data_IF_997511779695
#
_entry.id   IF_997511779695
#
_cell.length_a   1.000
_cell.length_b   1.000
_cell.length_c   1.000
_cell.angle_alpha   90.00
_cell.angle_beta   90.00
_cell.angle_gamma   90.00
#
_symmetry.space_group_name_H-M   'P 1'
#
loop_
_entity.id
_entity.type
_entity.pdbx_description
1 polymer ?
#
# COMPACT_ATOMS: atom_id res chain seq x y z
N UNK A 1 51.92 -60.41 39.17
CA UNK A 1 52.82 -59.66 40.17
C UNK A 1 54.06 -60.03 40.06
N UNK A 2 54.76 -58.95 39.09
CA UNK A 2 56.08 -59.01 39.13
C UNK A 2 57.02 -58.51 40.41
N UNK A 3 58.41 -58.71 40.88
CA UNK A 3 59.18 -58.71 41.73
C UNK A 3 58.99 -57.37 41.57
N UNK A 4 58.91 -56.28 43.08
CA UNK A 4 59.54 -55.14 42.65
C UNK A 4 61.10 -54.88 42.82
N UNK A 5 61.39 -53.65 42.20
CA UNK A 5 63.26 -53.28 42.89
C UNK A 5 63.69 -53.59 44.30
N UNK A 6 62.66 -53.31 45.27
CA UNK A 6 63.17 -53.94 46.44
C UNK A 6 63.31 -55.22 46.67
N UNK A 7 62.35 -55.68 46.36
CA UNK A 7 62.17 -57.42 46.44
C UNK A 7 63.48 -57.97 45.58
N UNK A 8 63.91 -57.65 44.40
CA UNK A 8 65.23 -57.49 43.93
C UNK A 8 66.75 -57.19 44.73
N UNK A 9 66.33 -55.94 45.23
CA UNK A 9 67.65 -55.71 46.23
C UNK A 9 67.70 -56.50 47.54
N UNK A 10 66.44 -57.12 48.30
CA UNK A 10 66.45 -57.76 49.71
C UNK A 10 66.70 -59.27 49.74
N UNK A 11 66.92 -59.43 48.56
CA UNK A 11 66.99 -61.09 47.52
C UNK A 11 68.29 -61.43 48.41
N UNK A 12 68.17 -62.36 48.96
CA UNK A 12 69.40 -63.42 49.97
C UNK A 12 69.71 -64.78 49.33
N UNK A 13 70.98 -64.79 48.50
CA UNK A 13 71.22 -66.16 48.28
C UNK A 13 72.53 -67.07 48.80
N UNK A 14 71.92 -68.36 48.79
CA UNK A 14 72.72 -69.31 49.43
C UNK A 14 73.98 -69.67 48.82
N UNK A 15 75.07 -69.60 49.81
CA UNK A 15 76.19 -69.55 49.23
C UNK A 15 76.42 -71.42 48.79
N UNK A 16 76.44 -71.36 47.87
CA UNK A 16 77.20 -72.86 47.08
C UNK A 16 78.49 -72.86 47.13
N UNK A 17 79.33 -74.35 47.82
CA UNK A 17 81.06 -74.23 47.39
C UNK A 17 81.55 -73.94 46.55
N UNK A 18 82.53 -74.82 46.29
CA UNK A 18 83.52 -74.80 45.64
C UNK A 18 83.48 -74.23 43.75
N UNK A 19 81.82 -74.23 43.60
CA UNK A 19 81.40 -73.85 41.79
C UNK A 19 80.55 -72.95 41.95
N UNK A 20 80.20 -71.99 43.32
CA UNK A 20 79.31 -70.88 42.70
C UNK A 20 79.85 -69.59 42.09
N UNK A 21 78.49 -69.01 41.74
CA UNK A 21 78.96 -67.15 41.54
C UNK A 21 79.50 -66.30 42.05
N UNK A 22 80.69 -65.43 42.03
CA UNK A 22 80.88 -64.26 42.89
C UNK A 22 80.20 -63.65 43.12
N UNK A 23 79.64 -63.47 44.28
CA UNK A 23 78.76 -62.72 45.35
C UNK A 23 78.69 -61.44 44.62
N UNK A 24 80.41 -60.95 44.54
CA UNK A 24 80.69 -59.26 44.44
C UNK A 24 79.97 -59.07 42.45
N UNK A 25 80.68 -59.70 41.43
CA UNK A 25 79.74 -59.60 40.01
C UNK A 25 78.28 -59.78 40.26
N UNK A 26 77.50 -60.81 40.82
CA UNK A 26 76.00 -61.24 41.30
C UNK A 26 75.63 -59.60 42.16
N UNK A 27 76.39 -58.71 42.77
CA UNK A 27 75.48 -57.66 43.40
C UNK A 27 75.60 -56.57 42.54
N UNK A 28 77.02 -56.38 41.93
CA UNK A 28 76.76 -55.30 40.87
C UNK A 28 75.99 -55.44 39.67
N UNK A 29 75.73 -56.64 38.83
CA UNK A 29 74.62 -57.04 38.04
C UNK A 29 73.45 -56.57 38.40
N UNK A 30 73.09 -57.41 40.26
CA UNK A 30 71.44 -56.89 40.83
C UNK A 30 71.48 -55.45 41.09
N UNK A 31 72.47 -54.32 41.14
CA UNK A 31 72.22 -52.96 41.09
C UNK A 31 72.14 -52.41 39.83
N UNK A 32 72.61 -52.75 38.28
CA UNK A 32 72.41 -52.94 37.11
C UNK A 32 70.52 -52.91 36.57
N UNK A 33 70.24 -54.70 37.09
CA UNK A 33 68.77 -54.99 37.00
C UNK A 33 67.99 -54.21 37.47
N UNK A 34 68.40 -53.68 38.87
CA UNK A 34 67.55 -53.04 39.54
C UNK A 34 67.16 -51.56 38.99
N UNK A 35 68.00 -50.74 38.67
CA UNK A 35 68.36 -49.16 37.98
C UNK A 35 67.32 -49.52 36.45
N UNK A 36 67.76 -50.49 35.53
CA UNK A 36 67.08 -50.64 34.18
C UNK A 36 65.53 -51.30 34.84
N UNK A 37 64.83 -51.89 35.56
CA UNK A 37 63.90 -52.07 36.05
C UNK A 37 63.19 -50.57 36.92
N UNK A 38 63.72 -50.13 37.24
CA UNK A 38 63.07 -49.22 37.54
C UNK A 38 62.79 -48.12 36.71
N UNK A 39 63.91 -48.20 35.72
CA UNK A 39 63.58 -46.99 34.39
C UNK A 39 62.95 -47.71 33.30
N UNK A 40 62.68 -49.08 33.59
CA UNK A 40 61.04 -49.50 32.75
C UNK A 40 59.97 -49.72 33.45
N UNK A 41 59.56 -49.53 34.84
CA UNK A 41 58.45 -49.37 35.77
C UNK A 41 58.17 -47.87 35.05
N UNK A 42 59.39 -46.78 35.21
CA UNK A 42 58.37 -45.57 35.30
C UNK A 42 58.31 -45.20 34.20
N UNK A 43 58.70 -45.74 32.90
CA UNK A 43 58.36 -45.97 31.52
C UNK A 43 57.09 -46.39 31.31
N UNK A 44 56.33 -47.33 31.83
CA UNK A 44 55.38 -48.53 31.69
C UNK A 44 54.51 -47.19 32.49
N UNK A 45 54.74 -46.76 33.40
CA UNK A 45 53.79 -45.53 34.60
C UNK A 45 53.39 -44.36 33.40
N UNK A 46 54.53 -43.45 32.81
CA UNK A 46 54.40 -42.58 32.26
C UNK A 46 53.54 -43.13 30.36
N UNK A 47 54.51 -44.34 29.95
CA UNK A 47 52.97 -44.58 28.97
C UNK A 47 51.19 -44.87 29.83
N UNK A 48 51.48 -45.51 30.29
CA UNK A 48 49.99 -45.36 31.07
C UNK A 48 48.95 -44.22 30.96
N UNK A 49 49.82 -43.44 31.90
CA UNK A 49 49.58 -41.83 32.04
C UNK A 49 49.33 -41.17 30.58
N UNK A 50 50.44 -41.39 29.96
CA UNK A 50 49.48 -41.20 28.15
C UNK A 50 48.40 -41.83 27.71
N UNK A 51 48.53 -42.83 27.73
CA UNK A 51 47.76 -43.46 27.20
C UNK A 51 45.90 -43.16 27.91
N UNK A 52 46.09 -42.98 29.30
CA UNK A 52 44.34 -42.78 29.96
C UNK A 52 44.69 -41.22 29.11
N UNK A 53 45.02 -40.38 29.25
CA UNK A 53 44.86 -38.88 28.97
C UNK A 53 44.95 -39.09 27.38
N UNK A 54 45.27 -39.58 26.07
CA UNK A 54 45.02 -39.58 25.01
C UNK A 54 43.64 -40.83 24.90
N UNK A 55 43.26 -41.82 25.96
CA UNK A 55 42.07 -41.99 25.96
C UNK A 55 40.11 -40.95 26.01
N UNK A 56 41.06 -40.48 27.28
CA UNK A 56 40.01 -39.21 27.75
C UNK A 56 39.94 -38.54 26.68
N UNK A 57 40.68 -37.86 26.27
CA UNK A 57 40.47 -36.37 24.85
C UNK A 57 39.79 -37.40 23.62
N UNK A 58 40.17 -38.73 23.70
CA UNK A 58 39.12 -39.20 22.31
C UNK A 58 38.05 -39.43 22.74
N UNK A 59 37.15 -39.70 23.91
CA UNK A 59 36.13 -39.53 24.36
C UNK A 59 35.42 -38.40 24.42
N UNK A 60 36.14 -37.08 25.01
CA UNK A 60 36.01 -35.81 24.60
C UNK A 60 35.83 -35.75 23.02
N UNK A 61 36.24 -36.22 21.86
CA UNK A 61 36.19 -35.34 20.45
C UNK A 61 34.89 -36.65 20.40
N UNK A 62 34.38 -37.79 20.59
CA UNK A 62 33.49 -38.37 20.17
C UNK A 62 32.25 -37.78 20.60
N UNK A 63 32.15 -37.04 21.95
CA UNK A 63 31.39 -36.99 22.42
C UNK A 63 30.95 -35.90 22.11
N UNK A 64 32.20 -34.78 21.39
CA UNK A 64 31.68 -33.36 20.80
C UNK A 64 31.51 -33.33 19.56
N UNK A 65 31.76 -34.37 18.78
CA UNK A 65 31.04 -34.84 17.45
C UNK A 65 29.89 -34.98 17.66
N UNK A 66 29.43 -36.21 18.48
CA UNK A 66 28.20 -36.78 18.42
C UNK A 66 27.37 -35.36 18.93
N UNK A 67 27.13 -34.63 19.77
CA UNK A 67 26.81 -33.06 20.21
C UNK A 67 27.11 -31.89 18.77
N UNK A 68 27.66 -31.87 18.26
CA UNK A 68 27.89 -31.35 16.62
C UNK A 68 26.95 -32.02 15.34
N UNK A 69 27.06 -33.40 15.81
CA UNK A 69 26.08 -33.89 14.48
C UNK A 69 24.35 -33.86 15.19
N UNK A 70 24.12 -33.68 16.08
CA UNK A 70 22.86 -33.48 16.89
C UNK A 70 22.48 -32.06 16.56
N UNK A 71 23.39 -30.77 16.63
CA UNK A 71 23.07 -30.06 16.52
C UNK A 71 22.70 -29.53 15.40
N UNK A 72 23.17 -30.01 13.87
CA UNK A 72 23.15 -30.19 12.35
C UNK A 72 22.23 -30.92 12.32
N UNK A 73 21.76 -31.96 12.62
CA UNK A 73 20.22 -32.62 12.27
C UNK A 73 19.13 -31.61 12.97
N UNK A 74 19.60 -31.13 14.09
CA UNK A 74 18.26 -29.98 14.93
C UNK A 74 18.28 -29.14 14.01
N UNK A 75 19.48 -27.99 13.44
CA UNK A 75 19.77 -27.18 12.57
C UNK A 75 18.81 -27.49 11.19
N UNK A 76 19.08 -28.74 10.66
CA UNK A 76 18.52 -29.08 9.79
C UNK A 76 16.65 -29.10 9.69
N UNK A 77 16.79 -29.81 11.33
CA UNK A 77 15.03 -30.22 11.02
C UNK A 77 14.25 -28.82 11.60
N UNK A 78 14.86 -27.77 11.62
CA UNK A 78 14.67 -26.23 12.31
C UNK A 78 14.56 -25.87 10.79
N UNK A 79 15.36 -25.31 9.90
CA UNK A 79 15.47 -24.87 8.60
C UNK A 79 14.59 -25.51 7.95
N UNK A 80 14.16 -26.92 7.71
CA UNK A 80 13.29 -27.42 6.71
C UNK A 80 11.82 -27.34 7.23
N UNK A 81 11.70 -26.77 8.49
CA UNK A 81 10.35 -26.52 8.96
C UNK A 81 10.42 -25.10 8.59
N UNK A 82 10.88 -24.12 9.07
CA UNK A 82 11.11 -22.71 8.75
C UNK A 82 10.34 -22.60 7.27
N UNK A 83 11.24 -23.51 6.24
CA UNK A 83 11.08 -23.47 4.95
C UNK A 83 9.85 -23.97 4.73
N UNK A 84 8.88 -24.97 5.40
CA UNK A 84 7.80 -25.35 4.92
C UNK A 84 6.28 -24.51 5.50
N UNK A 85 7.19 -24.08 7.00
CA UNK A 85 6.27 -22.77 7.52
C UNK A 85 5.86 -22.23 6.42
N UNK A 86 6.87 -21.32 5.95
CA UNK A 86 7.30 -19.97 5.04
C UNK A 86 6.23 -20.24 3.31
N UNK A 87 6.70 -21.64 3.16
CA UNK A 87 6.05 -21.57 2.08
C UNK A 87 3.92 -22.01 1.88
N UNK A 88 3.89 -22.38 3.45
CA UNK A 88 2.41 -22.47 3.83
C UNK A 88 1.63 -21.21 3.49
N UNK A 89 3.02 -20.21 4.76
CA UNK A 89 2.15 -18.79 4.90
C UNK A 89 1.99 -18.35 3.37
N UNK A 90 2.83 -18.21 2.80
CA UNK A 90 3.33 -17.99 1.38
C UNK A 90 2.23 -18.34 0.30
N UNK A 91 1.62 -19.94 0.68
CA UNK A 91 0.68 -20.09 -0.37
C UNK A 91 -1.25 -19.39 0.44
N UNK A 92 -1.18 -19.25 1.91
CA UNK A 92 -2.50 -18.94 2.32
C UNK A 92 -2.43 -17.44 1.77
N UNK A 93 -1.40 -16.73 2.06
CA UNK A 93 -1.67 -15.04 1.40
C UNK A 93 -1.77 -14.87 0.30
N UNK A 94 -0.98 -15.97 -0.76
CA UNK A 94 -1.54 -15.72 -2.13
C UNK A 94 -3.05 -16.12 -2.43
N UNK A 95 -3.34 -17.20 -1.79
CA UNK A 95 -5.18 -17.36 -1.54
C UNK A 95 -5.95 -16.56 -1.21
N UNK A 96 -5.55 -16.06 -0.34
CA UNK A 96 -6.58 -14.70 0.58
C UNK A 96 -5.94 -13.48 -0.25
N UNK A 97 -5.19 -13.13 -1.19
CA UNK A 97 -5.19 -12.20 -1.67
C UNK A 97 -5.72 -12.71 -3.16
N UNK A 98 -6.11 -13.46 -3.51
CA UNK A 98 -6.62 -13.86 -4.89
C UNK A 98 -7.74 -13.79 -4.82
N UNK A 99 -8.21 -14.41 -3.45
CA UNK A 99 -9.87 -14.32 -2.82
C UNK A 99 -10.05 -12.96 -3.03
N UNK A 100 -9.65 -11.85 -2.35
CA UNK A 100 -9.83 -10.10 -1.99
C UNK A 100 -10.09 -9.46 -3.04
N UNK A 101 -8.91 -10.08 -4.34
CA UNK A 101 -8.93 -9.18 -5.56
C UNK A 101 -10.24 -9.89 -6.18
N UNK A 102 -10.60 -11.18 -6.17
CA UNK A 102 -11.79 -11.15 -6.95
C UNK A 102 -13.20 -10.74 -6.51
N UNK A 103 -13.17 -10.60 -5.07
CA UNK A 103 -14.36 -9.98 -4.41
C UNK A 103 -14.34 -8.37 -4.91
N UNK A 104 -13.27 -7.44 -4.73
CA UNK A 104 -13.15 -6.39 -5.14
C UNK A 104 -13.21 -6.38 -6.85
N UNK A 105 -13.22 -6.91 -7.24
CA UNK A 105 -13.58 -7.13 -8.60
C UNK A 105 -14.98 -7.72 -9.27
N UNK A 106 -15.64 -8.24 -8.34
CA UNK A 106 -17.33 -8.39 -8.15
C UNK A 106 -17.50 -7.42 -7.99
N UNK A 107 -17.32 -7.05 -6.79
CA UNK A 107 -18.21 -5.69 -6.23
C UNK A 107 -18.11 -4.31 -7.09
N UNK A 108 -16.92 -3.94 -7.78
CA UNK A 108 -16.93 -3.06 -8.95
C UNK A 108 -17.37 -3.47 -10.00
N UNK A 109 -17.66 -4.28 -10.80
CA UNK A 109 -18.55 -5.00 -11.70
C UNK A 109 -19.75 -4.50 -11.39
N UNK A 110 -20.83 -5.00 -10.11
CA UNK A 110 -21.45 -5.24 -9.59
C UNK A 110 -22.07 -3.30 -9.54
N UNK A 111 -21.32 -3.24 -8.98
CA UNK A 111 -21.51 -1.50 -8.51
C UNK A 111 -21.68 -0.61 -10.35
N UNK A 112 -20.79 -0.89 -10.97
CA UNK A 112 -20.56 -0.48 -12.44
C UNK A 112 -21.94 -0.64 -12.78
N UNK A 113 -22.28 -1.93 -12.79
CA UNK A 113 -23.24 -2.44 -13.35
C UNK A 113 -24.84 -1.78 -12.97
N UNK A 114 -25.08 -1.49 -11.64
CA UNK A 114 -25.58 -0.21 -11.36
C UNK A 114 -26.12 0.92 -11.52
N UNK A 115 -24.73 1.39 -11.45
CA UNK A 115 -24.82 2.72 -12.57
C UNK A 115 -25.24 3.09 -13.52
N UNK A 116 -24.80 2.07 -14.35
CA UNK A 116 -25.42 2.14 -15.95
C UNK A 116 -26.52 1.74 -15.42
N UNK A 117 -27.53 0.66 -15.20
CA UNK A 117 -29.05 0.56 -14.95
C UNK A 117 -29.37 1.79 -14.79
N UNK A 118 -28.68 2.61 -13.28
CA UNK A 118 -29.61 3.58 -13.01
C UNK A 118 -29.42 4.50 -14.18
N UNK A 119 -28.07 5.11 -15.05
CA UNK A 119 -28.12 6.06 -16.12
C UNK A 119 -29.35 5.93 -16.81
N UNK A 120 -29.22 4.19 -17.42
CA UNK A 120 -30.30 4.03 -18.69
C UNK A 120 -31.48 4.58 -18.17
N UNK A 121 -32.25 4.37 -17.18
CA UNK A 121 -33.47 4.41 -16.36
C UNK A 121 -34.06 6.25 -16.22
N UNK A 122 -32.89 6.84 -15.89
CA UNK A 122 -32.64 8.10 -15.80
C UNK A 122 -32.51 8.69 -17.05
N UNK A 123 -32.09 7.93 -18.03
CA UNK A 123 -31.97 8.63 -19.39
C UNK A 123 -33.46 8.15 -20.53
N UNK A 124 -34.06 7.18 -19.78
CA UNK A 124 -35.42 7.22 -20.48
C UNK A 124 -36.15 7.69 -19.56
N UNK A 125 -36.23 8.19 -18.23
CA UNK A 125 -37.29 9.17 -18.10
C UNK A 125 -37.31 10.49 -18.29
N UNK A 126 -35.87 10.81 -18.50
CA UNK A 126 -35.97 12.04 -18.95
C UNK A 126 -35.90 12.27 -20.76
N UNK A 127 -36.31 11.44 -21.42
CA UNK A 127 -36.68 11.19 -22.50
C UNK A 127 -38.12 11.46 -22.58
N UNK A 128 -39.36 10.62 -21.76
CA UNK A 128 -40.00 10.94 -21.52
C UNK A 128 -41.01 11.92 -21.36
N UNK A 129 -40.07 12.53 -20.27
CA UNK A 129 -40.30 13.85 -20.01
C UNK A 129 -40.08 15.23 -20.50
N UNK A 130 -38.96 15.19 -21.47
CA UNK A 130 -38.56 15.90 -22.65
C UNK A 130 -39.93 16.23 -23.33
N UNK A 131 -40.28 14.78 -24.04
CA UNK A 131 -41.22 14.60 -25.06
C UNK A 131 -42.40 15.12 -24.68
N UNK A 132 -43.13 14.62 -23.57
CA UNK A 132 -43.92 14.91 -22.72
C UNK A 132 -44.25 16.69 -22.24
N UNK A 133 -43.47 17.55 -22.04
CA UNK A 133 -42.53 19.17 -22.04
C UNK A 133 -42.75 19.21 -23.60
N UNK A 134 -42.36 18.79 -24.85
CA UNK A 134 -42.59 19.45 -26.25
C UNK A 134 -44.16 19.26 -26.65
N UNK A 135 -44.82 18.17 -26.26
CA UNK A 135 -46.27 18.01 -26.49
C UNK A 135 -47.06 18.95 -25.96
N UNK A 136 -46.87 19.44 -24.59
CA UNK A 136 -47.63 20.54 -23.32
C UNK A 136 -47.15 21.43 -24.29
N UNK A 137 -46.22 22.18 -24.59
CA UNK A 137 -45.67 23.49 -25.38
C UNK A 137 -46.35 23.64 -26.87
N UNK A 138 -46.75 22.53 -27.44
CA UNK A 138 -47.13 22.71 -28.80
C UNK A 138 -48.57 22.64 -28.67
N UNK A 139 -49.26 22.17 -27.27
CA UNK A 139 -50.29 22.52 -27.39
C UNK A 139 -50.71 23.52 -26.65
N UNK A 140 -49.89 24.21 -25.36
CA UNK A 140 -49.71 25.08 -25.10
C UNK A 140 -49.59 26.63 -26.80
N UNK A 141 -48.90 26.41 -27.38
CA UNK A 141 -48.58 27.19 -28.77
C UNK A 141 -50.19 26.93 -29.61
N UNK A 142 -50.98 26.26 -29.54
CA UNK A 142 -52.03 25.81 -30.54
C UNK A 142 -53.27 26.57 -30.13
N UNK A 143 -53.37 26.89 -28.48
CA UNK A 143 -54.05 27.56 -27.66
C UNK A 143 -54.10 28.74 -27.56
N UNK A 144 -52.69 29.42 -27.46
CA UNK A 144 -52.44 30.76 -27.50
C UNK A 144 -52.47 31.36 -29.14
N UNK A 145 -52.21 30.66 -30.40
CA UNK A 145 -52.69 30.80 -31.33
C UNK A 145 -53.89 31.04 -31.31
N UNK A 146 -54.89 29.98 -31.24
CA UNK A 146 -56.26 30.31 -31.18
C UNK A 146 -57.01 31.12 -30.14
N UNK A 147 -56.25 31.61 -29.53
CA UNK A 147 -56.98 32.80 -28.52
C UNK A 147 -56.38 34.10 -29.45
N UNK A 148 -55.49 34.18 -29.80
CA UNK A 148 -55.00 35.49 -30.69
C UNK A 148 -56.02 35.54 -32.15
N UNK A 149 -55.91 34.13 -32.48
CA UNK A 149 -56.96 34.46 -33.53
C UNK A 149 -58.01 34.61 -33.08
N UNK A 150 -58.77 34.62 -32.28
CA UNK A 150 -60.38 34.75 -31.92
C UNK A 150 -60.06 36.23 -31.50
N UNK A 151 -58.89 37.01 -30.67
CA UNK A 151 -59.47 38.59 -30.39
C UNK A 151 -58.92 39.30 -31.56
N UNK A 152 -58.08 38.32 -32.43
CA UNK A 152 -58.07 39.35 -34.03
C UNK A 152 -59.52 39.44 -34.61
N UNK A 153 -60.28 38.45 -34.93
CA UNK A 153 -61.52 38.13 -35.47
C UNK A 153 -62.27 38.91 -34.70
N UNK A 154 -62.57 39.20 -33.28
CA UNK A 154 -63.33 40.31 -32.62
C UNK A 154 -62.37 41.58 -33.43
N UNK A 155 -61.68 42.17 -33.31
CA UNK A 155 -61.26 43.44 -33.64
C UNK A 155 -61.51 43.52 -35.41
N UNK A 156 -61.95 42.52 -35.91
CA UNK A 156 -61.98 42.92 -37.31
C UNK A 156 -63.57 42.22 -37.19
N UNK A 157 -64.45 42.13 -36.36
CA UNK A 157 -65.52 41.92 -36.79
C UNK A 157 -66.82 43.35 -37.44
N UNK A 158 -67.78 43.10 -37.75
CA UNK A 158 -68.47 44.28 -38.41
C UNK A 158 -68.96 44.79 -37.17
N UNK A 159 -68.76 44.04 -35.74
CA UNK A 159 -69.05 45.17 -34.69
C UNK A 159 -68.19 46.13 -34.73
N UNK A 160 -67.33 46.24 -34.89
CA UNK A 160 -66.53 47.55 -34.45
C UNK A 160 -66.33 48.59 -35.89
N UNK A 161 -67.02 47.76 -36.43
CA UNK A 161 -67.58 49.06 -38.07
C UNK A 161 -68.56 49.50 -37.95
N UNK A 162 -69.66 48.80 -36.78
CA UNK A 162 -70.81 49.38 -36.62
C UNK A 162 -70.54 50.18 -35.49
N UNK A 163 -69.75 50.18 -34.16
CA UNK A 163 -69.71 51.01 -33.52
C UNK A 163 -69.00 52.54 -34.03
N UNK A 164 -67.97 51.88 -34.88
CA UNK A 164 -67.17 53.54 -35.20
C UNK A 164 -68.17 54.07 -36.77
N UNK A 165 -69.16 53.10 -36.98
CA UNK A 165 -70.34 53.98 -38.15
C UNK A 165 -70.41 55.43 -37.12
N UNK A 166 -70.21 56.57 -37.87
CA UNK A 166 -70.84 57.58 -37.27
C UNK A 166 -71.74 58.07 -36.71
N UNK A 167 -71.92 57.43 -35.60
CA UNK A 167 -72.80 57.95 -34.51
C UNK A 167 -73.13 59.55 -34.40
N UNK A 168 -73.75 59.81 -35.57
CA UNK A 168 -74.17 61.23 -36.00
C UNK A 168 -73.39 62.59 -34.84
N UNK A 169 -72.54 62.73 -34.87
CA UNK A 169 -72.16 64.30 -34.24
C UNK A 169 -72.33 65.05 -35.46
N UNK A 170 -72.46 65.05 -36.25
CA UNK A 170 -72.91 65.41 -37.81
C UNK A 170 -74.30 66.68 -37.63
N UNK A 171 -75.14 66.42 -36.26
CA UNK A 171 -76.45 66.67 -36.85
C UNK A 171 -76.77 67.26 -35.37
N UNK A 172 -75.83 67.92 -34.59
CA UNK A 172 -76.25 69.00 -33.77
C UNK A 172 -76.10 70.35 -34.38
N UNK A 173 -76.68 71.40 -34.69
CA UNK A 173 -76.59 72.37 -35.51
C UNK A 173 -75.75 73.30 -34.13
N UNK A 174 -76.03 73.38 -33.11
CA UNK A 174 -75.59 73.81 -31.60
C UNK A 174 -73.74 73.84 -31.47
N UNK A 175 -73.73 72.76 -31.73
CA UNK A 175 -72.28 72.40 -31.55
C UNK A 175 -71.29 72.85 -32.36
N UNK A 176 -71.68 73.37 -34.35
CA UNK A 176 -70.87 73.99 -34.83
C UNK A 176 -70.93 75.45 -34.70
N UNK A 177 -71.83 75.93 -34.01
CA UNK A 177 -71.70 77.65 -33.66
C UNK A 177 -71.13 77.57 -32.51
N UNK A 178 -71.08 76.63 -31.37
CA UNK A 178 -70.51 76.99 -30.52
C UNK A 178 -68.73 76.81 -30.28
N UNK A 179 -68.47 75.83 -31.52
CA UNK A 179 -66.63 75.28 -32.09
C UNK A 179 -66.02 76.25 -33.16
N UNK A 180 -67.00 77.09 -33.76
CA UNK A 180 -66.75 78.10 -34.54
C UNK A 180 -66.53 79.68 -34.04
N UNK A 181 -66.87 80.01 -32.51
CA UNK A 181 -67.12 80.77 -32.20
C UNK A 181 -65.79 80.56 -30.78
N UNK A 182 -65.49 79.46 -30.78
CA UNK A 182 -64.21 79.00 -29.90
C UNK A 182 -63.36 78.77 -30.55
N UNK A 183 -62.52 79.90 -31.51
CA UNK A 183 -60.54 79.17 -31.09
C UNK A 183 -60.31 80.98 -32.04
N UNK A 184 -59.18 81.18 -31.62
CA UNK A 184 -58.08 80.53 -30.88
C UNK A 184 -57.33 81.32 -29.69
N UNK A 185 -57.22 80.56 -28.76
CA UNK A 185 -55.91 80.45 -27.70
C UNK A 185 -55.65 79.62 -26.49
N UNK A 186 -55.55 78.30 -26.72
CA UNK A 186 -53.41 78.74 -26.85
C UNK A 186 -53.11 77.27 -27.53
N UNK A 187 -52.48 77.66 -28.38
CA UNK A 187 -51.49 76.43 -29.04
C UNK A 187 -50.12 77.12 -28.95
N UNK A 188 -49.71 76.54 -27.39
CA UNK A 188 -48.14 76.67 -27.02
C UNK A 188 -48.29 75.45 -25.86
N UNK A 189 -46.93 74.89 -25.63
CA UNK A 189 -46.42 73.95 -25.24
C UNK A 189 -47.15 72.71 -24.78
N UNK A 190 -46.77 71.65 -25.50
CA UNK A 190 -46.88 70.41 -25.14
C UNK A 190 -46.60 70.41 -23.52
N UNK A 191 -46.53 69.84 -22.64
CA UNK A 191 -45.91 69.14 -21.73
C UNK A 191 -45.56 67.57 -22.52
N UNK A 192 -44.13 67.43 -22.99
CA UNK A 192 -43.84 66.37 -23.26
C UNK A 192 -44.08 65.44 -22.13
N UNK A 193 -44.67 64.06 -21.39
CA UNK A 193 -44.35 63.10 -20.51
C UNK A 193 -42.47 63.02 -20.80
N UNK A 194 -42.63 63.88 -19.73
CA UNK A 194 -41.48 63.52 -19.11
C UNK A 194 -41.39 61.82 -18.33
N UNK A 195 -40.76 60.97 -18.83
CA UNK A 195 -40.87 59.99 -17.81
C UNK A 195 -40.23 60.48 -16.63
N UNK A 196 -41.25 60.01 -15.56
CA UNK A 196 -40.44 59.73 -14.05
C UNK A 196 -39.70 59.44 -13.56
N UNK A 197 -38.73 59.35 -14.32
CA UNK A 197 -37.43 59.17 -13.31
C UNK A 197 -37.18 59.70 -12.39
N UNK A 198 -37.40 59.31 -11.22
CA UNK A 198 -36.94 58.99 -10.26
C UNK A 198 -36.98 57.98 -9.33
N UNK A 199 -36.52 57.68 -7.96
CA UNK A 199 -35.34 56.95 -7.60
C UNK A 199 -35.15 55.78 -7.96
N UNK A 200 -34.26 55.11 -8.70
CA UNK A 200 -34.18 53.87 -8.72
C UNK A 200 -33.03 53.72 -7.00
N UNK A 201 -33.83 53.45 -5.86
CA UNK A 201 -33.09 52.84 -4.72
C UNK A 201 -31.54 52.30 -5.21
N UNK A 202 -30.19 52.86 -5.31
CA UNK A 202 -28.94 52.23 -5.13
C UNK A 202 -29.40 51.79 -4.00
N UNK A 203 -29.03 49.95 -4.01
CA UNK A 203 -28.98 48.84 -3.49
C UNK A 203 -28.73 48.07 -4.21
N UNK A 204 -27.09 47.82 -4.53
CA UNK A 204 -26.39 47.15 -4.60
C UNK A 204 -26.31 45.72 -4.74
N UNK A 205 -26.50 44.87 -5.66
CA UNK A 205 -25.74 43.35 -5.50
C UNK A 205 -24.49 43.53 -5.43
N UNK A 206 -23.68 43.30 -4.47
CA UNK A 206 -23.57 42.01 -4.45
C UNK A 206 -23.34 40.60 -5.44
N UNK A 207 -21.78 41.31 -5.16
CA UNK A 207 -20.73 39.81 -5.47
C UNK A 207 -21.48 38.81 -6.53
N UNK A 208 -21.28 38.57 -8.12
CA UNK A 208 -21.04 36.91 -8.24
C UNK A 208 -19.66 36.34 -7.31
N UNK A 209 -20.17 35.46 -6.88
CA UNK A 209 -19.22 34.06 -6.24
C UNK A 209 -18.81 33.51 -7.73
N UNK A 210 -17.97 34.28 -8.25
CA UNK A 210 -16.75 33.58 -9.06
C UNK A 210 -16.66 32.30 -8.18
N UNK A 211 -16.57 31.16 -8.40
CA UNK A 211 -16.35 29.62 -7.86
C UNK A 211 -14.26 29.66 -7.84
N UNK A 212 -14.45 30.53 -7.28
CA UNK A 212 -12.88 29.92 -6.61
C UNK A 212 -12.87 28.34 -5.93
N UNK A 213 -12.06 27.81 -6.42
CA UNK A 213 -11.74 26.24 -6.01
C UNK A 213 -11.15 26.42 -4.72
N UNK A 214 -11.88 26.69 -3.57
CA UNK A 214 -11.48 26.82 -2.51
C UNK A 214 -10.60 25.10 -2.38
N UNK A 215 -9.23 24.87 -2.36
CA UNK A 215 -8.29 23.70 -1.58
C UNK A 215 -8.63 24.32 -0.32
N UNK A 216 -8.41 23.40 0.54
CA UNK A 216 -8.55 23.70 2.15
C UNK A 216 -6.71 24.10 2.30
N UNK A 217 -6.31 24.81 2.95
CA UNK A 217 -5.13 25.17 3.53
C UNK A 217 -5.22 25.08 4.69
N UNK A 218 -4.94 23.47 5.22
CA UNK A 218 -4.61 23.46 6.63
C UNK A 218 -3.40 23.86 6.92
N UNK A 219 -3.41 24.89 7.85
CA UNK A 219 -1.74 25.33 8.43
C UNK A 219 -2.31 24.54 10.03
N UNK A 220 -0.76 24.51 10.35
CA UNK A 220 0.30 23.66 11.59
C UNK A 220 0.03 22.55 11.75
N UNK A 221 1.01 21.62 11.72
CA UNK A 221 1.76 21.22 12.69
C UNK A 221 3.29 21.10 12.09
N UNK A 222 4.24 21.72 12.95
CA UNK A 222 5.55 22.10 12.89
C UNK A 222 5.92 20.55 12.97
N UNK A 223 6.86 19.75 12.43
CA UNK A 223 7.92 19.03 13.38
C UNK A 223 8.69 18.62 11.52
N UNK A 224 10.34 19.28 11.80
CA UNK A 224 10.91 18.47 11.34
C UNK A 224 11.51 17.16 11.11
N UNK A 225 12.13 16.64 10.21
CA UNK A 225 13.32 15.89 10.61
C UNK A 225 14.80 16.02 9.90
N UNK A 226 15.79 15.92 9.83
CA UNK A 226 17.54 16.21 9.63
C UNK A 226 17.18 15.35 8.43
N UNK A 227 18.53 15.56 7.72
CA UNK A 227 19.23 14.94 6.81
C UNK A 227 19.49 13.80 6.60
N UNK A 228 19.46 13.28 5.39
CA UNK A 228 20.10 12.06 5.91
C UNK A 228 21.80 12.29 5.33
N UNK A 229 22.43 12.13 6.18
CA UNK A 229 24.11 11.64 6.44
C UNK A 229 24.18 10.56 5.45
N UNK A 230 25.35 10.52 5.02
CA UNK A 230 26.21 9.49 4.06
C UNK A 230 26.35 7.89 4.67
N UNK A 231 26.34 7.17 3.99
CA UNK A 231 27.23 6.12 3.51
C UNK A 231 27.42 5.38 5.08
N UNK A 232 27.00 3.91 4.71
CA UNK A 232 27.72 2.80 5.02
C UNK A 232 27.30 1.41 4.74
N UNK A 233 26.78 0.72 3.75
CA UNK A 233 26.47 -0.86 3.88
C UNK A 233 27.57 -1.45 2.78
N UNK A 234 28.17 -2.08 3.83
CA UNK A 234 28.97 -3.42 3.43
C UNK A 234 28.32 -4.21 2.47
N UNK A 235 28.28 -4.49 1.32
CA UNK A 235 28.22 -5.22 0.29
C UNK A 235 29.41 -6.60 0.64
N UNK A 236 28.89 -7.99 0.70
CA UNK A 236 29.62 -8.82 0.79
C UNK A 236 29.90 -9.15 -0.80
N UNK A 237 31.05 -9.31 -1.32
CA UNK A 237 31.73 -9.72 -2.85
C UNK A 237 31.50 -11.32 -2.58
N UNK A 238 30.88 -11.62 -3.11
CA UNK A 238 30.56 -12.90 -4.10
C UNK A 238 31.13 -13.06 -5.04
N UNK A 239 32.64 -13.26 -4.68
CA UNK A 239 33.41 -13.43 -5.87
C UNK A 239 33.71 -15.33 -6.51
N UNK A 240 32.89 -15.27 -7.63
CA UNK A 240 32.47 -16.47 -8.56
C UNK A 240 34.07 -16.78 -9.46
N UNK A 241 34.41 -17.81 -9.59
CA UNK A 241 35.28 -18.13 -10.33
C UNK A 241 35.60 -18.32 -11.60
N UNK A 242 36.34 -17.50 -12.29
CA UNK A 242 36.40 -16.84 -13.87
C UNK A 242 36.46 -18.26 -14.40
N UNK A 243 35.44 -18.66 -15.48
CA UNK A 243 35.68 -20.08 -16.29
C UNK A 243 37.12 -19.92 -17.11
N UNK A 244 38.35 -20.54 -16.55
CA UNK A 244 39.28 -21.11 -17.69
C UNK A 244 38.61 -21.59 -18.83
N UNK A 245 38.60 -21.15 -20.10
CA UNK A 245 38.49 -21.42 -21.43
C UNK A 245 39.98 -21.30 -22.04
N UNK A 246 40.94 -21.73 -21.74
CA UNK A 246 42.18 -21.87 -22.75
C UNK A 246 41.49 -23.01 -23.49
N UNK A 247 41.34 -22.69 -24.85
CA UNK A 247 41.41 -23.56 -26.03
C UNK A 247 42.68 -22.69 -26.94
N UNK A 248 43.30 -23.73 -27.50
CA UNK A 248 44.48 -23.38 -28.75
C UNK A 248 45.22 -22.33 -28.59
N UNK A 249 46.63 -23.07 -28.03
CA UNK A 249 47.84 -23.50 -29.43
C UNK A 249 48.66 -23.85 -29.09
N UNK A 250 49.46 -24.84 -30.10
CA UNK A 250 50.20 -25.64 -30.45
C UNK A 250 49.92 -27.32 -29.96
#
# INVERSE_FOLDING_TARGET
>A
MALSPMDIHNKEFTRKGRNGYAAQEVDDFLDEVIASYQQVLNQNKDLQDQLDKANHNLTQYDEMKNSLNQSILVAQEAADKVKQDANAQANNVSREAQQQAQAVVAEAQAKAGQITSDAANNAARLNNESNALREETKTFQSRLAAMMQSQLDLVKSDDWNQLLKPTGLESYPELQDAISKAQPSHMAATPAVTGTTAPVPTSEPAEQPQTVVIFPDEKQASAAPAEPAQSQAEEPTFEAPASDSTKDQF
#
